data_IF_749984931114
#
_entry.id   IF_749984931114
#
_cell.length_a   1.000
_cell.length_b   1.000
_cell.length_c   1.000
_cell.angle_alpha   90.00
_cell.angle_beta   90.00
_cell.angle_gamma   90.00
#
_symmetry.space_group_name_H-M   'P 1'
#
loop_
_entity.id
_entity.type
_entity.pdbx_description
1 polymer ?
#
# COMPACT_ATOMS: atom_id res chain seq x y z
N UNK A 1 3.44 18.16 14.14
CA UNK A 1 4.08 17.08 14.19
C UNK A 1 4.83 16.34 15.51
N UNK A 2 5.53 16.89 15.86
CA UNK A 2 6.08 16.74 17.33
C UNK A 2 4.78 16.92 18.76
N UNK A 3 4.80 18.02 18.78
CA UNK A 3 3.04 18.30 19.96
C UNK A 3 2.60 16.51 19.70
N UNK A 4 1.60 16.36 18.36
CA UNK A 4 1.22 15.04 18.52
C UNK A 4 1.76 13.54 18.61
N UNK A 5 3.53 13.24 18.38
CA UNK A 5 3.86 12.75 18.97
C UNK A 5 4.09 12.79 20.48
N UNK A 6 4.45 13.77 20.99
CA UNK A 6 4.71 13.72 22.39
C UNK A 6 3.14 13.19 23.39
N UNK A 7 2.15 13.63 22.54
CA UNK A 7 0.37 13.08 23.27
C UNK A 7 0.71 11.61 22.94
N UNK A 8 0.59 11.06 21.88
CA UNK A 8 0.10 9.67 21.57
C UNK A 8 1.63 8.86 22.85
N UNK A 9 2.74 9.24 22.58
CA UNK A 9 3.99 8.69 23.69
C UNK A 9 2.95 9.14 25.12
N UNK A 10 2.48 10.12 25.49
CA UNK A 10 1.85 10.14 26.72
C UNK A 10 0.98 9.10 26.95
N UNK A 11 -0.10 8.80 25.89
CA UNK A 11 -0.86 7.75 26.05
C UNK A 11 -0.48 6.57 26.65
N UNK A 12 1.19 6.39 25.85
CA UNK A 12 2.05 5.08 25.52
C UNK A 12 2.02 4.94 26.76
N UNK A 13 2.61 6.02 27.79
CA UNK A 13 3.50 5.95 28.49
C UNK A 13 3.59 4.86 29.86
N UNK A 14 2.20 3.64 29.71
CA UNK A 14 2.92 2.25 30.32
C UNK A 14 3.98 1.50 29.74
N UNK A 15 3.63 1.37 28.34
CA UNK A 15 4.70 0.55 27.42
C UNK A 15 5.84 1.22 27.49
N UNK A 16 6.07 2.56 26.99
CA UNK A 16 7.03 3.29 26.52
C UNK A 16 7.97 4.11 27.63
N UNK A 17 7.16 4.17 28.86
CA UNK A 17 8.00 4.63 29.85
C UNK A 17 7.14 6.63 30.35
N UNK A 18 7.41 7.53 31.26
CA UNK A 18 6.47 8.72 31.03
C UNK A 18 6.97 9.94 30.39
N UNK A 19 8.48 9.22 29.90
CA UNK A 19 9.30 10.45 29.24
C UNK A 19 9.86 10.04 28.21
N UNK A 20 9.77 9.10 27.09
CA UNK A 20 10.90 8.66 26.53
C UNK A 20 11.67 9.50 25.31
N UNK A 21 12.59 9.47 25.54
CA UNK A 21 13.45 9.64 23.98
C UNK A 21 13.08 9.50 22.75
N UNK A 22 12.60 9.95 21.48
CA UNK A 22 12.24 9.72 20.56
C UNK A 22 12.72 10.66 19.30
N UNK A 23 13.02 10.13 17.93
CA UNK A 23 13.46 10.64 17.13
C UNK A 23 12.50 10.58 15.70
N UNK A 24 12.69 11.56 14.77
CA UNK A 24 12.13 10.95 13.34
C UNK A 24 12.47 10.25 12.98
N UNK A 25 12.01 9.02 12.31
CA UNK A 25 12.73 8.03 11.55
C UNK A 25 12.43 8.11 10.38
N UNK A 26 11.13 8.49 10.04
CA UNK A 26 10.84 8.26 8.45
C UNK A 26 10.24 10.09 7.72
N UNK A 27 10.81 10.38 7.07
CA UNK A 27 10.33 11.66 6.44
C UNK A 27 9.43 11.35 5.49
N UNK A 28 8.74 12.34 5.28
CA UNK A 28 7.12 12.36 4.26
C UNK A 28 8.08 12.93 2.83
N UNK A 29 8.15 11.85 2.07
CA UNK A 29 8.46 11.59 0.55
C UNK A 29 7.14 11.77 -0.17
N UNK A 30 6.84 11.97 -1.57
CA UNK A 30 6.32 11.67 -2.42
C UNK A 30 7.19 11.94 -3.68
N UNK A 31 7.42 10.38 -4.79
CA UNK A 31 8.35 10.22 -5.37
C UNK A 31 7.41 9.21 -6.30
N UNK A 32 8.26 8.41 -7.72
CA UNK A 32 7.59 7.29 -8.33
C UNK A 32 7.57 6.24 -7.80
N UNK A 33 9.36 6.47 -6.88
CA UNK A 33 9.28 4.58 -6.47
C UNK A 33 9.05 4.96 -4.59
N UNK A 34 8.50 6.05 -4.26
CA UNK A 34 8.64 5.80 -2.81
C UNK A 34 7.67 7.28 -2.27
N UNK A 35 6.92 6.49 -1.36
CA UNK A 35 5.56 7.64 -1.36
C UNK A 35 5.31 7.44 0.67
N UNK A 36 5.61 8.13 1.29
CA UNK A 36 5.32 7.89 2.64
C UNK A 36 5.06 9.10 3.89
N UNK A 37 4.33 10.11 2.36
CA UNK A 37 3.12 11.01 3.39
C UNK A 37 2.28 11.00 4.40
N UNK A 38 1.56 9.92 4.35
CA UNK A 38 0.37 9.51 4.51
C UNK A 38 0.34 9.22 6.41
N UNK A 39 1.74 8.83 6.49
CA UNK A 39 2.01 9.01 8.17
C UNK A 39 3.82 9.10 8.45
N UNK A 40 3.77 9.37 9.57
CA UNK A 40 5.10 9.89 9.84
C UNK A 40 5.75 8.79 11.09
N UNK A 41 6.73 8.35 11.05
CA UNK A 41 7.45 7.49 11.85
C UNK A 41 8.50 7.93 12.39
N UNK A 42 8.75 7.37 14.29
CA UNK A 42 9.47 7.62 15.39
C UNK A 42 10.16 6.66 15.73
N UNK A 43 11.36 6.66 15.83
CA UNK A 43 12.45 5.63 16.42
C UNK A 43 12.06 6.37 17.80
N UNK A 44 11.69 5.34 18.84
CA UNK A 44 11.38 5.89 20.41
C UNK A 44 11.76 4.71 21.57
N UNK A 45 12.45 5.54 22.23
CA UNK A 45 13.93 4.60 23.22
C UNK A 45 12.61 3.81 24.64
N UNK A 46 13.54 2.97 24.59
CA UNK A 46 12.74 2.51 26.01
C UNK A 46 13.28 3.32 27.38
N UNK A 47 12.49 2.96 28.40
CA UNK A 47 12.79 3.11 29.67
C UNK A 47 14.76 3.21 29.98
N UNK A 48 15.12 2.22 29.20
CA UNK A 48 16.64 2.03 29.65
C UNK A 48 17.77 2.44 28.28
N UNK A 49 16.75 3.30 27.63
CA UNK A 49 17.36 3.98 26.53
C UNK A 49 17.68 3.66 25.18
N UNK A 50 17.86 2.21 24.90
CA UNK A 50 17.82 1.94 23.68
C UNK A 50 16.27 2.10 22.67
N UNK A 51 16.65 2.41 21.77
CA UNK A 51 15.44 2.55 20.61
C UNK A 51 14.75 1.18 20.47
N UNK A 52 14.19 1.20 20.95
CA UNK A 52 13.22 -0.51 21.25
C UNK A 52 11.62 -0.59 20.68
N UNK A 53 11.14 0.62 19.88
CA UNK A 53 9.86 0.45 19.85
C UNK A 53 9.28 1.89 18.48
N UNK A 54 9.20 1.36 17.25
CA UNK A 54 8.36 2.73 15.97
C UNK A 54 6.87 3.02 16.10
N UNK A 55 6.56 4.09 16.69
CA UNK A 55 5.95 4.91 16.43
C UNK A 55 5.36 5.36 15.01
N UNK A 56 4.48 4.80 14.53
CA UNK A 56 3.93 5.57 13.33
C UNK A 56 2.46 6.85 13.63
N UNK A 57 2.22 7.47 13.20
CA UNK A 57 1.26 8.21 13.46
C UNK A 57 0.54 8.95 12.10
N UNK A 58 -1.06 8.32 11.85
CA UNK A 58 -1.99 8.69 10.48
C UNK A 58 -1.51 10.18 10.07
N UNK A 59 -1.53 10.22 9.07
CA UNK A 59 -1.60 11.89 8.72
C UNK A 59 -3.42 11.99 8.55
N UNK A 60 -3.44 13.36 8.91
CA UNK A 60 -5.04 13.54 9.30
C UNK A 60 -5.89 13.82 8.40
N UNK A 61 -4.84 14.46 7.30
CA UNK A 61 -5.62 14.34 6.18
C UNK A 61 -6.30 13.09 4.89
N UNK A 62 -6.02 12.30 5.35
CA UNK A 62 -6.33 10.57 5.20
C UNK A 62 -7.24 9.83 5.99
N UNK A 63 -7.78 10.85 6.88
CA UNK A 63 -8.17 10.22 8.33
C UNK A 63 -9.73 9.59 8.12
N UNK A 64 -10.16 9.66 6.83
CA UNK A 64 -11.40 9.01 6.44
C UNK A 64 -11.39 8.25 5.06
N UNK A 65 -9.84 8.19 4.83
CA UNK A 65 -9.35 7.18 3.79
C UNK A 65 -8.67 6.08 4.53
N UNK A 66 -8.45 5.84 5.80
CA UNK A 66 -7.75 4.74 6.63
C UNK A 66 -8.74 4.83 7.26
N UNK A 67 -8.78 3.48 7.68
CA UNK A 67 -9.32 2.48 8.96
C UNK A 67 -8.42 1.92 9.49
N UNK A 68 -8.01 2.77 10.49
CA UNK A 68 -6.03 2.58 11.27
C UNK A 68 -6.78 1.47 12.63
N UNK A 69 -8.24 1.29 13.00
CA UNK A 69 -8.35 0.11 14.05
C UNK A 69 -8.09 -1.20 12.47
N UNK A 70 -8.99 -1.25 11.61
CA UNK A 70 -8.19 -2.26 11.25
C UNK A 70 -6.95 -2.64 10.24
N UNK A 71 -6.07 -1.58 10.40
CA UNK A 71 -4.35 -1.88 9.84
C UNK A 71 -3.90 -2.14 11.51
N UNK A 72 -4.64 -1.54 12.35
CA UNK A 72 -3.82 -2.56 13.46
C UNK A 72 -4.11 -3.92 13.57
N UNK A 73 -5.58 -4.29 13.65
CA UNK A 73 -5.85 -5.66 13.91
C UNK A 73 -5.16 -6.50 12.04
N UNK A 74 -5.27 -6.02 10.97
CA UNK A 74 -4.43 -6.57 10.39
C UNK A 74 -2.73 -6.60 10.69
N UNK A 75 -2.34 -6.13 11.00
CA UNK A 75 -0.94 -5.92 11.23
C UNK A 75 -0.55 -6.78 12.82
N UNK A 76 -1.69 -7.22 13.80
CA UNK A 76 -1.60 -7.88 14.76
C UNK A 76 -1.60 -9.27 13.95
N UNK A 77 -1.99 -9.59 13.23
CA UNK A 77 -2.58 -11.11 12.09
C UNK A 77 -1.38 -11.51 11.48
N UNK A 78 -1.05 -10.64 10.79
CA UNK A 78 0.58 -10.90 9.78
C UNK A 78 1.41 -11.18 10.81
N UNK A 79 1.87 -10.12 11.91
CA UNK A 79 2.84 -10.61 13.17
C UNK A 79 2.44 -12.25 13.60
N UNK A 80 1.34 -12.59 13.82
CA UNK A 80 1.06 -13.63 14.31
C UNK A 80 1.96 -14.93 13.29
N UNK A 81 1.54 -14.67 12.35
CA UNK A 81 2.30 -15.37 11.11
C UNK A 81 3.77 -15.20 10.72
N UNK A 82 4.63 -14.50 11.59
CA UNK A 82 5.80 -13.79 11.44
C UNK A 82 6.18 -12.75 10.70
N UNK A 83 5.29 -12.11 9.62
CA UNK A 83 5.32 -11.59 8.48
C UNK A 83 5.22 -10.08 8.85
N UNK A 84 4.73 -9.16 10.31
CA UNK A 84 5.37 -7.99 10.11
C UNK A 84 5.96 -7.72 11.76
N UNK A 85 6.04 -6.72 12.05
CA UNK A 85 6.98 -6.27 13.52
C UNK A 85 5.78 -6.33 14.36
N UNK A 86 5.92 -7.00 16.03
CA UNK A 86 4.82 -6.61 16.36
C UNK A 86 4.06 -5.34 16.27
N UNK A 87 2.59 -5.07 16.22
CA UNK A 87 1.87 -3.45 16.37
C UNK A 87 1.23 -4.19 18.25
N UNK A 88 2.17 -3.10 19.08
CA UNK A 88 1.97 -3.11 20.59
C UNK A 88 0.16 -2.87 21.38
N UNK A 89 0.28 -1.69 20.67
CA UNK A 89 -0.78 -0.58 21.48
C UNK A 89 -1.53 0.52 20.15
N UNK A 90 -2.57 0.38 20.33
CA UNK A 90 -3.04 1.50 19.37
C UNK A 90 -4.11 2.65 19.96
N UNK A 91 -4.27 4.03 19.46
CA UNK A 91 -4.58 4.62 20.28
C UNK A 91 -5.50 5.62 18.96
N UNK A 92 -6.98 5.28 18.66
CA UNK A 92 -7.46 6.43 17.84
C UNK A 92 -7.91 7.31 17.67
N UNK A 93 -7.50 7.88 18.48
CA UNK A 93 -7.59 9.66 18.90
C UNK A 93 -6.31 10.19 18.58
N UNK A 94 -5.56 9.56 18.78
CA UNK A 94 -4.13 10.40 18.27
C UNK A 94 -3.91 10.01 16.44
N UNK A 95 -4.59 8.82 16.11
CA UNK A 95 -4.15 7.74 14.98
C UNK A 95 -2.80 7.12 15.02
N UNK A 96 -2.71 6.94 16.26
CA UNK A 96 -1.04 6.39 16.22
C UNK A 96 -1.05 5.18 17.04
N UNK A 97 -0.44 3.79 16.28
CA UNK A 97 0.10 2.57 16.67
C UNK A 97 1.84 3.07 16.82
N UNK A 98 1.79 1.94 17.95
CA UNK A 98 2.72 2.00 18.30
C UNK A 98 3.81 0.24 18.16
N UNK A 99 4.56 0.19 17.50
CA UNK A 99 5.34 -1.24 17.65
C UNK A 99 6.72 -1.56 18.10
N UNK A 100 6.67 -2.92 18.28
CA UNK A 100 8.35 -3.26 18.13
C UNK A 100 9.23 -3.13 17.12
N UNK A 101 10.20 -1.83 17.16
CA UNK A 101 10.94 -1.78 16.32
C UNK A 101 12.13 -2.92 15.62
N UNK A 102 12.05 -3.36 14.29
CA UNK A 102 13.04 -4.43 14.27
C UNK A 102 14.01 -3.71 14.37
N UNK A 103 15.12 -4.76 14.63
CA UNK A 103 16.60 -4.80 15.03
C UNK A 103 17.61 -3.68 13.71
N UNK A 104 18.96 -3.34 14.21
CA UNK A 104 19.66 -2.99 13.51
C UNK A 104 19.74 -3.85 12.36
N UNK A 105 20.14 -3.65 10.91
CA UNK A 105 20.54 -4.36 9.73
C UNK A 105 19.46 -4.79 8.81
N UNK A 106 17.83 -4.54 9.58
CA UNK A 106 16.69 -4.29 8.76
C UNK A 106 16.45 -3.07 7.48
N UNK A 107 16.49 -3.18 6.45
CA UNK A 107 16.57 -1.22 5.77
C UNK A 107 14.77 -1.67 4.87
N UNK A 108 14.46 -0.79 4.73
CA UNK A 108 13.49 -1.24 3.79
C UNK A 108 13.85 -1.53 2.27
N UNK A 109 13.03 -2.66 1.32
CA UNK A 109 13.58 -3.11 0.13
C UNK A 109 13.49 -1.65 -0.92
N UNK A 110 13.98 -2.44 -1.79
CA UNK A 110 14.08 -1.27 -3.31
C UNK A 110 13.55 -2.54 -4.23
N UNK A 111 13.38 -1.90 -5.37
CA UNK A 111 12.16 -2.63 -6.93
C UNK A 111 13.42 -3.69 -7.11
N UNK A 112 14.83 -3.78 -7.14
CA UNK A 112 16.08 -4.62 -7.13
C UNK A 112 15.82 -5.69 -6.30
N UNK A 113 15.80 -5.25 -5.08
CA UNK A 113 15.94 -6.60 -4.60
C UNK A 113 14.80 -7.38 -4.71
N UNK A 114 13.14 -6.89 -4.70
CA UNK A 114 11.58 -7.90 -5.10
C UNK A 114 12.07 -8.40 -6.41
N UNK A 115 12.81 -8.03 -7.34
CA UNK A 115 13.03 -8.33 -8.73
C UNK A 115 14.30 -9.88 -8.60
N UNK A 116 14.57 -10.29 -7.32
CA UNK A 116 15.09 -11.48 -7.34
C UNK A 116 14.48 -12.75 -7.14
N UNK A 117 14.70 -13.04 -7.62
CA UNK A 117 13.55 -14.80 -7.92
C UNK A 117 13.24 -15.18 -5.98
N UNK A 118 14.18 -15.64 -5.80
CA UNK A 118 14.27 -15.70 -4.35
C UNK A 118 13.30 -15.24 -3.27
N UNK A 119 13.44 -13.74 -3.58
CA UNK A 119 12.71 -12.24 -2.68
C UNK A 119 11.02 -12.60 -2.83
N UNK A 120 10.98 -12.59 -4.23
CA UNK A 120 10.27 -12.18 -5.11
C UNK A 120 8.69 -13.56 -4.97
N UNK A 121 9.55 -14.91 -4.91
CA UNK A 121 8.62 -15.78 -4.58
C UNK A 121 8.55 -16.62 -3.01
N UNK A 122 10.15 -15.78 -2.24
CA UNK A 122 9.03 -15.48 -0.26
C UNK A 122 7.87 -14.59 -0.35
N UNK A 123 8.07 -13.49 -0.92
CA UNK A 123 6.81 -12.30 -0.88
C UNK A 123 5.46 -13.09 -1.46
N UNK A 124 5.58 -13.81 -2.12
CA UNK A 124 4.69 -14.34 -3.18
C UNK A 124 3.76 -15.57 -1.90
N UNK A 125 4.58 -16.37 -1.44
CA UNK A 125 4.38 -17.20 -0.35
C UNK A 125 3.88 -16.64 0.57
N UNK A 126 4.46 -15.40 1.17
CA UNK A 126 4.06 -14.73 2.44
C UNK A 126 2.28 -14.31 2.58
N UNK A 127 2.07 -13.61 0.86
CA UNK A 127 0.50 -13.42 0.20
C UNK A 127 -0.17 -14.79 0.12
N UNK A 128 0.38 -15.63 -0.45
CA UNK A 128 -0.73 -16.89 -0.22
C UNK A 128 -1.06 -17.19 1.14
N UNK A 129 -0.15 -17.40 2.00
CA UNK A 129 -0.48 -17.63 3.22
C UNK A 129 -1.33 -16.61 4.51
N UNK A 130 -1.19 -15.38 3.62
CA UNK A 130 -2.38 -14.30 4.45
C UNK A 130 -3.63 -14.89 3.50
N UNK A 131 -3.36 -14.77 2.24
CA UNK A 131 -4.94 -15.25 1.61
C UNK A 131 -5.84 -16.29 1.98
N UNK A 132 -4.82 -17.42 2.74
CA UNK A 132 -4.84 -18.88 3.47
C UNK A 132 -5.46 -18.71 4.35
N UNK A 133 -5.56 -17.30 4.98
CA UNK A 133 -6.22 -17.52 6.81
C UNK A 133 -7.04 -16.48 6.90
N UNK A 134 -7.83 -16.14 7.89
CA UNK A 134 -9.33 -15.42 8.42
C UNK A 134 -9.14 -14.24 7.64
N UNK A 135 -10.32 -14.02 7.41
CA UNK A 135 -11.01 -12.60 6.72
C UNK A 135 -10.46 -11.41 7.54
N UNK A 136 -10.03 -10.26 7.04
CA UNK A 136 -10.00 -9.03 8.06
C UNK A 136 -10.92 -8.42 8.27
N UNK A 137 -12.28 -8.79 7.89
CA UNK A 137 -13.58 -8.44 7.67
C UNK A 137 -13.95 -6.66 7.56
N UNK A 138 -12.72 -6.51 6.25
CA UNK A 138 -12.81 -5.29 6.18
C UNK A 138 -13.00 -5.37 4.14
N UNK A 139 -13.84 -5.42 3.73
CA UNK A 139 -14.01 -5.46 2.04
C UNK A 139 -13.73 -3.81 1.63
N UNK A 140 -13.00 -4.20 0.35
CA UNK A 140 -12.34 -2.88 -0.58
C UNK A 140 -12.30 -3.14 -1.73
N UNK A 141 -12.95 -2.19 -2.76
CA UNK A 141 -12.43 -2.56 -4.22
C UNK A 141 -11.92 -0.81 -4.69
N UNK A 142 -10.87 -1.34 -5.09
CA UNK A 142 -10.06 -0.42 -6.22
C UNK A 142 -11.23 0.57 -7.06
N UNK A 143 -12.56 0.20 -7.34
CA UNK A 143 -12.89 1.11 -7.73
C UNK A 143 -13.99 1.54 -7.20
N UNK A 144 -14.65 1.25 -5.95
CA UNK A 144 -14.99 2.22 -4.86
C UNK A 144 -14.24 3.07 -4.72
N UNK A 145 -12.83 2.68 -3.94
CA UNK A 145 -12.07 3.67 -4.02
C UNK A 145 -12.24 4.79 -5.44
N UNK A 146 -11.63 4.51 -6.38
CA UNK A 146 -11.50 5.66 -7.21
C UNK A 146 -12.82 6.45 -7.34
N UNK A 147 -14.30 5.62 -7.22
CA UNK A 147 -15.57 6.59 -6.94
C UNK A 147 -15.19 7.50 -5.98
N UNK A 148 -14.65 6.98 -4.59
CA UNK A 148 -14.84 8.04 -3.41
C UNK A 148 -14.01 9.02 -3.69
N UNK A 149 -12.80 8.93 -4.37
CA UNK A 149 -11.46 9.72 -4.51
C UNK A 149 -11.80 10.83 -5.78
N UNK A 150 -12.79 10.21 -6.88
CA UNK A 150 -13.19 11.19 -7.41
C UNK A 150 -14.12 12.15 -7.47
N UNK A 151 -15.53 12.09 -6.30
CA UNK A 151 -16.19 12.58 -5.43
C UNK A 151 -15.07 13.74 -5.11
N UNK A 152 -14.20 13.61 -4.29
CA UNK A 152 -13.74 14.58 -3.96
C UNK A 152 -12.90 15.52 -4.85
N UNK A 153 -11.98 15.15 -5.98
CA UNK A 153 -11.32 15.59 -6.49
C UNK A 153 -12.31 16.71 -7.56
N UNK A 154 -13.33 16.06 -8.31
CA UNK A 154 -14.14 16.76 -8.82
C UNK A 154 -14.87 17.63 -8.45
N UNK A 155 -15.06 17.76 -7.08
CA UNK A 155 -15.84 18.88 -5.83
C UNK A 155 -14.58 19.70 -5.94
N UNK A 156 -13.11 19.48 -5.83
CA UNK A 156 -12.08 20.37 -5.08
C UNK A 156 -11.77 21.21 -6.58
N UNK A 157 -10.75 22.10 -6.67
CA UNK A 157 -9.69 22.99 -7.86
C UNK A 157 -8.64 21.81 -8.00
N UNK A 158 -8.70 20.63 -8.18
CA UNK A 158 -7.58 20.14 -8.39
C UNK A 158 -7.65 19.90 -10.02
N UNK A 159 -5.70 20.02 -10.07
CA UNK A 159 -5.03 20.05 -11.65
C UNK A 159 -5.17 18.55 -11.83
N UNK A 160 -6.03 18.66 -12.73
CA UNK A 160 -6.29 17.44 -13.52
C UNK A 160 -5.68 16.93 -15.01
N UNK A 161 -5.10 15.80 -15.44
CA UNK A 161 -4.64 16.17 -17.05
C UNK A 161 -5.91 16.13 -17.82
N UNK A 162 -5.91 16.51 -19.10
CA UNK A 162 -6.87 16.50 -19.76
C UNK A 162 -7.78 15.86 -20.54
N UNK A 163 -7.15 14.28 -20.13
CA UNK A 163 -7.63 13.16 -20.51
C UNK A 163 -8.03 12.39 -18.84
N UNK A 164 -8.03 13.07 -18.05
CA UNK A 164 -8.65 12.04 -16.69
C UNK A 164 -10.30 11.18 -16.88
N UNK A 165 -10.88 12.13 -17.83
CA UNK A 165 -12.68 11.78 -18.23
C UNK A 165 -12.36 10.33 -18.95
N UNK A 166 -11.32 10.23 -20.10
CA UNK A 166 -11.17 9.04 -20.79
C UNK A 166 -10.86 7.70 -20.14
N UNK A 167 -9.39 8.17 -18.95
CA UNK A 167 -9.04 7.13 -18.00
C UNK A 167 -10.46 6.69 -17.01
N UNK A 168 -11.08 7.85 -16.58
CA UNK A 168 -12.01 7.38 -15.75
C UNK A 168 -13.81 6.26 -16.43
N UNK A 169 -13.35 6.60 -17.78
CA UNK A 169 -14.27 5.98 -18.12
C UNK A 169 -13.90 4.43 -19.05
N UNK A 170 -13.04 4.22 -18.73
CA UNK A 170 -12.17 2.67 -18.83
C UNK A 170 -12.78 1.96 -17.14
N UNK A 171 -12.89 2.51 -16.39
CA UNK A 171 -13.20 1.83 -14.62
C UNK A 171 -14.49 1.02 -14.80
N UNK A 172 -15.49 1.72 -15.58
CA UNK A 172 -16.58 0.80 -15.43
C UNK A 172 -16.46 -0.21 -16.01
N UNK A 173 -16.18 -0.47 -17.79
CA UNK A 173 -15.99 -1.79 -18.28
C UNK A 173 -15.11 -2.62 -17.58
N UNK A 174 -14.14 -1.72 -16.72
CA UNK A 174 -13.07 -2.84 -16.22
C UNK A 174 -14.02 -3.84 -15.37
N UNK A 175 -14.31 -2.91 -14.27
CA UNK A 175 -15.65 -3.38 -12.90
C UNK A 175 -16.37 -4.48 -13.71
N UNK A 176 -16.82 -3.89 -14.64
CA UNK A 176 -18.24 -5.05 -15.27
C UNK A 176 -17.44 -6.34 -15.80
N UNK A 177 -16.23 -6.47 -16.04
CA UNK A 177 -15.80 -7.58 -16.42
C UNK A 177 -14.94 -8.33 -15.43
N UNK A 178 -14.18 -7.58 -14.41
CA UNK A 178 -13.81 -8.41 -13.65
C UNK A 178 -15.05 -9.04 -12.62
N UNK A 179 -16.28 -8.06 -12.20
CA UNK A 179 -17.60 -8.68 -11.71
C UNK A 179 -17.78 -10.48 -12.30
N UNK A 180 -18.23 -10.00 -13.70
CA UNK A 180 -18.31 -11.10 -14.68
C UNK A 180 -17.91 -12.33 -14.90
N UNK A 181 -16.05 -11.72 -14.52
CA UNK A 181 -15.60 -13.12 -14.46
C UNK A 181 -15.48 -13.91 -12.84
N UNK A 182 -15.87 -13.41 -12.08
CA UNK A 182 -15.93 -13.81 -10.50
C UNK A 182 -15.18 -13.85 -10.17
N UNK A 183 -15.06 -13.89 -9.00
CA UNK A 183 -13.56 -13.63 -7.60
C UNK A 183 -13.80 -14.34 -6.93
N UNK A 184 -13.09 -14.57 -6.09
CA UNK A 184 -13.18 -15.30 -4.32
C UNK A 184 -12.15 -13.58 -3.82
N UNK A 185 -12.76 -13.12 -2.58
CA UNK A 185 -12.36 -12.32 -2.00
C UNK A 185 -11.49 -13.07 -0.89
N UNK A 186 -10.29 -12.44 -0.28
CA UNK A 186 -9.25 -13.55 0.15
C UNK A 186 -8.41 -11.88 1.16
N UNK A 187 -8.33 -12.31 2.20
CA UNK A 187 -7.24 -11.81 3.04
C UNK A 187 -5.96 -10.81 2.60
N UNK A 188 -5.17 -9.57 2.56
CA UNK A 188 -4.45 -9.49 1.77
C UNK A 188 -3.75 -7.83 2.53
N UNK A 189 -2.93 -7.85 1.71
CA UNK A 189 -1.91 -6.53 2.78
C UNK A 189 -2.41 -5.27 1.90
N UNK A 190 -3.08 -5.52 0.66
CA UNK A 190 -3.84 -4.59 -0.24
C UNK A 190 -2.55 -3.70 -0.73
N UNK A 191 -1.45 -3.08 -0.37
CA UNK A 191 -0.04 -2.52 -1.18
C UNK A 191 1.09 -3.06 -0.94
N UNK A 192 1.41 -4.13 -1.48
CA UNK A 192 2.77 -4.65 -1.76
C UNK A 192 3.83 -4.27 -2.14
N UNK A 193 4.46 -2.77 -2.33
CA UNK A 193 5.20 -2.07 -2.98
C UNK A 193 6.52 -2.16 -1.76
N UNK A 194 7.33 -2.18 -2.61
CA UNK A 194 9.18 -2.60 -2.31
C UNK A 194 9.00 -1.77 -1.00
N UNK A 195 8.77 -0.38 -0.99
CA UNK A 195 8.26 0.28 -0.09
C UNK A 195 7.82 0.02 1.56
N UNK A 196 6.99 -0.82 1.63
CA UNK A 196 6.06 -1.63 2.58
C UNK A 196 7.06 -2.87 2.80
N UNK A 197 7.98 -3.37 2.20
CA UNK A 197 8.74 -4.20 1.97
C UNK A 197 9.91 -4.21 3.42
N UNK A 198 10.01 -5.10 4.52
CA UNK A 198 11.54 -4.96 4.91
C UNK A 198 12.22 -6.19 4.80
N UNK A 199 13.59 -5.41 4.32
CA UNK A 199 14.63 -6.65 4.09
C UNK A 199 15.39 -6.90 5.18
N UNK A 200 15.87 -8.16 5.75
CA UNK A 200 16.32 -7.72 7.36
C UNK A 200 17.42 -9.11 7.10
N UNK A 201 18.23 -9.35 8.08
CA UNK A 201 19.36 -10.14 7.77
C UNK A 201 18.59 -12.09 7.25
N UNK A 202 20.07 -12.64 6.43
CA UNK A 202 19.46 -13.98 5.58
C UNK A 202 18.63 -14.02 4.96
N UNK A 203 18.02 -12.90 4.58
CA UNK A 203 16.85 -12.45 3.27
C UNK A 203 15.50 -12.68 4.06
N UNK A 204 15.35 -12.70 5.71
CA UNK A 204 14.04 -12.66 6.01
C UNK A 204 13.48 -11.42 5.38
N UNK A 205 11.81 -11.29 5.02
CA UNK A 205 11.12 -10.28 4.55
C UNK A 205 10.09 -10.12 5.47
N UNK A 206 9.60 -8.85 5.89
CA UNK A 206 8.54 -8.57 6.88
C UNK A 206 7.60 -6.86 6.39
N UNK A 207 6.26 -7.27 6.14
CA UNK A 207 5.43 -6.11 6.08
C UNK A 207 5.26 -5.36 6.63
N UNK A 208 4.90 -3.77 6.47
CA UNK A 208 4.81 -2.97 7.26
C UNK A 208 3.89 -1.93 6.60
N UNK A 209 3.00 -1.26 6.96
CA UNK A 209 2.10 -0.67 6.37
C UNK A 209 0.76 -1.37 5.56
N UNK A 210 -0.13 -1.41 7.10
CA UNK A 210 -1.45 -2.24 6.76
C UNK A 210 -2.56 -1.22 6.00
N UNK A 211 -2.21 -0.14 5.94
CA UNK A 211 -3.77 0.50 5.53
C UNK A 211 -4.37 0.40 4.24
N UNK A 212 -3.82 -0.33 3.41
CA UNK A 212 -4.65 -0.81 2.44
C UNK A 212 -4.90 -2.20 2.91
N UNK A 213 -5.09 -2.73 4.24
CA UNK A 213 -4.88 -4.30 4.22
C UNK A 213 -6.66 -4.63 4.41
N UNK A 214 -7.15 -5.43 3.71
CA UNK A 214 -8.51 -5.84 3.23
C UNK A 214 -8.84 -7.06 2.56
N UNK A 215 -9.67 -7.59 2.82
CA UNK A 215 -10.39 -8.77 2.14
C UNK A 215 -10.73 -8.28 0.60
N UNK A 216 -9.58 -9.07 -0.44
CA UNK A 216 -9.50 -8.05 -1.51
C UNK A 216 -9.76 -9.17 -2.87
N UNK A 217 -10.08 -9.08 -4.26
CA UNK A 217 -9.08 -10.12 -4.93
C UNK A 217 -7.65 -10.37 -4.69
N UNK A 218 -7.34 -11.37 -5.01
CA UNK A 218 -5.95 -11.64 -4.53
C UNK A 218 -4.61 -11.16 -6.34
N UNK A 219 -5.76 -11.14 -7.25
CA UNK A 219 -4.91 -10.85 -8.32
C UNK A 219 -4.83 -8.87 -8.31
N UNK A 220 -5.59 -8.24 -8.09
CA UNK A 220 -5.40 -7.04 -7.57
C UNK A 220 -4.37 -6.45 -6.93
N UNK A 221 -4.01 -7.41 -6.04
CA UNK A 221 -2.68 -7.27 -5.36
C UNK A 221 -1.01 -7.42 -5.98
N UNK A 222 -1.63 -8.79 -6.59
CA UNK A 222 -0.42 -9.31 -7.24
C UNK A 222 -0.36 -8.22 -8.78
N UNK A 223 -1.44 -7.35 -9.96
CA UNK A 223 -1.21 -6.58 -10.46
C UNK A 223 0.04 -5.76 -10.13
N UNK A 224 -0.53 -5.05 -8.82
CA UNK A 224 -0.06 -3.88 -8.27
C UNK A 224 1.53 -4.17 -8.28
N UNK A 225 1.97 -5.57 -7.75
CA UNK A 225 3.06 -5.87 -6.89
C UNK A 225 3.87 -5.86 -8.52
N UNK A 226 3.32 -6.86 -9.40
CA UNK A 226 3.93 -6.91 -11.42
C UNK A 226 4.10 -5.19 -12.05
N UNK A 227 3.38 -4.61 -11.79
CA UNK A 227 3.38 -3.62 -12.18
C UNK A 227 4.16 -2.12 -11.65
N UNK A 228 4.37 -2.65 -10.50
CA UNK A 228 5.87 -1.50 -9.29
C UNK A 228 6.84 -2.19 -10.21
N UNK A 229 7.71 -3.60 -9.93
CA UNK A 229 8.24 -4.07 -10.01
C UNK A 229 9.02 -4.41 -11.60
N UNK A 230 7.89 -4.62 -12.83
CA UNK A 230 8.89 -4.63 -13.76
C UNK A 230 8.00 -4.07 -15.14
N UNK A 231 8.76 -3.61 -15.79
CA UNK A 231 8.66 -2.73 -16.87
C UNK A 231 7.57 -3.09 -18.44
N UNK A 232 8.21 -4.61 -18.44
CA UNK A 232 8.08 -5.70 -19.56
C UNK A 232 7.07 -6.34 -19.33
N UNK A 233 5.97 -7.01 -19.67
CA UNK A 233 4.77 -7.98 -19.69
C UNK A 233 5.52 -9.52 -19.91
N UNK A 234 6.55 -9.58 -20.70
CA UNK A 234 7.51 -10.44 -20.35
C UNK A 234 8.34 -10.93 -19.06
N UNK A 235 8.84 -10.03 -18.14
CA UNK A 235 8.83 -10.03 -16.97
C UNK A 235 8.14 -10.59 -15.56
N UNK A 236 6.73 -10.34 -16.00
CA UNK A 236 5.80 -10.57 -15.22
C UNK A 236 5.50 -11.94 -14.82
N UNK A 237 5.25 -12.76 -16.47
CA UNK A 237 4.53 -13.99 -16.25
C UNK A 237 5.68 -15.14 -15.41
N UNK A 238 6.28 -15.02 -14.68
CA UNK A 238 7.04 -16.08 -13.78
C UNK A 238 6.67 -15.65 -12.51
N UNK A 239 6.24 -14.59 -12.30
CA UNK A 239 5.55 -13.67 -10.85
C UNK A 239 4.27 -14.08 -10.41
N UNK A 240 3.12 -14.66 -11.91
CA UNK A 240 2.02 -15.19 -11.84
C UNK A 240 2.38 -16.71 -11.83
N UNK A 241 3.16 -17.42 -12.51
CA UNK A 241 3.89 -18.76 -11.75
C UNK A 241 4.20 -18.93 -10.80
N UNK A 242 4.63 -18.38 -10.07
CA UNK A 242 4.92 -18.00 -8.90
C UNK A 242 3.85 -18.12 -7.69
N UNK A 243 2.87 -17.47 -8.04
CA UNK A 243 1.76 -17.13 -7.39
C UNK A 243 0.59 -18.51 -7.94
N UNK A 244 0.46 -18.80 -9.36
CA UNK A 244 -0.22 -19.63 -9.85
C UNK A 244 -0.01 -21.31 -9.79
N UNK A 245 1.05 -21.33 -9.88
CA UNK A 245 1.68 -22.59 -10.03
C UNK A 245 1.79 -22.62 -11.77
N UNK A 246 1.22 -22.10 -12.34
CA UNK A 246 1.29 -21.59 -14.06
C UNK A 246 0.49 -20.34 -14.43
N UNK A 247 1.29 -20.38 -15.85
CA UNK A 247 0.84 -18.95 -16.58
C UNK A 247 -0.80 -19.00 -17.25
N UNK A 248 -1.83 -18.26 -16.98
CA UNK A 248 -3.06 -18.21 -17.63
C UNK A 248 -2.82 -17.22 -18.78
N UNK A 249 -3.51 -16.49 -19.34
CA UNK A 249 -3.97 -15.16 -19.85
C UNK A 249 -4.90 -14.66 -19.63
N UNK A 250 -5.58 -15.30 -18.72
CA UNK A 250 -7.14 -14.60 -18.09
C UNK A 250 -6.72 -14.73 -16.98
N UNK A 251 -5.61 -14.93 -16.37
CA UNK A 251 -5.08 -14.39 -14.45
C UNK A 251 -4.27 -13.22 -14.79
N UNK A 252 -3.44 -13.49 -15.95
CA UNK A 252 -2.38 -12.44 -16.76
C UNK A 252 -2.71 -11.08 -16.70
N UNK A 253 -4.32 -11.14 -17.59
CA UNK A 253 -5.29 -9.93 -18.44
C UNK A 253 -5.94 -9.56 -17.00
N UNK A 254 -6.77 -10.20 -16.15
CA UNK A 254 -7.07 -9.81 -14.75
C UNK A 254 -6.13 -8.49 -14.02
N UNK A 255 -4.80 -9.23 -13.58
CA UNK A 255 -3.69 -8.05 -13.00
C UNK A 255 -3.65 -7.22 -13.72
N UNK A 256 -3.55 -6.74 -15.44
CA UNK A 256 -3.07 -5.71 -15.78
C UNK A 256 -4.47 -4.93 -15.60
N UNK A 257 -5.19 -5.37 -16.07
CA UNK A 257 -6.52 -4.26 -15.93
C UNK A 257 -6.46 -3.61 -14.33
N UNK A 258 -6.07 -4.28 -13.26
CA UNK A 258 -6.43 -3.90 -12.14
C UNK A 258 -5.14 -3.28 -11.68
N UNK A 259 -3.81 -3.18 -12.63
CA UNK A 259 -2.96 -2.36 -12.15
C UNK A 259 -3.22 -0.87 -13.22
N UNK A 260 -3.93 -1.00 -14.07
CA UNK A 260 -4.62 0.30 -14.45
C UNK A 260 -5.47 1.02 -13.44
N UNK A 261 -6.31 0.33 -12.93
CA UNK A 261 -7.31 0.82 -12.10
C UNK A 261 -6.34 1.39 -11.07
N UNK A 262 -5.40 0.71 -10.20
CA UNK A 262 -4.72 1.11 -9.13
C UNK A 262 -4.17 2.38 -9.27
N UNK A 263 -3.00 2.48 -10.86
CA UNK A 263 -2.84 3.59 -11.58
C UNK A 263 -3.31 4.88 -11.27
N UNK A 264 -4.67 4.78 -11.59
CA UNK A 264 -5.35 5.71 -11.44
C UNK A 264 -6.21 5.90 -10.14
N UNK A 265 -6.12 4.97 -9.07
CA UNK A 265 -6.45 5.43 -7.59
C UNK A 265 -5.47 6.24 -6.99
N UNK A 266 -4.28 5.72 -7.21
CA UNK A 266 -3.13 6.62 -6.58
C UNK A 266 -2.78 7.76 -7.08
N UNK A 267 -3.26 8.23 -8.52
CA UNK A 267 -3.26 9.36 -8.79
C UNK A 267 -4.12 10.38 -8.34
N UNK A 268 -5.40 9.78 -7.96
CA UNK A 268 -6.57 11.00 -7.51
C UNK A 268 -5.97 10.41 -5.97
N UNK A 269 -5.99 9.70 -5.32
CA UNK A 269 -5.47 9.85 -3.47
C UNK A 269 -4.25 11.05 -3.23
N UNK A 270 -3.46 11.17 -4.62
CA UNK A 270 -2.38 12.02 -4.58
C UNK A 270 -2.81 13.61 -4.89
N UNK A 271 -3.69 13.54 -5.60
CA UNK A 271 -4.75 15.02 -5.91
C UNK A 271 -5.62 14.88 -4.67
N UNK A 272 -6.07 14.06 -3.95
CA UNK A 272 -7.03 14.51 -2.66
C UNK A 272 -5.70 15.45 -1.18
N UNK A 273 -4.66 14.52 -1.55
CA UNK A 273 -3.32 14.87 -0.48
C UNK A 273 -3.03 16.39 -0.90
N UNK A 274 -2.60 16.26 -2.24
CA UNK A 274 -2.33 18.12 -2.53
C UNK A 274 -3.88 19.21 -2.27
N UNK A 275 -5.04 18.92 -2.14
CA UNK A 275 -5.93 19.33 -2.25
C UNK A 275 -6.21 19.89 -0.33
N UNK A 276 -5.80 18.68 0.64
CA UNK A 276 -5.84 18.97 2.12
C UNK A 276 -4.45 19.69 2.33
N UNK A 277 -3.39 19.07 1.88
CA UNK A 277 -2.02 19.21 2.71
C UNK A 277 -1.63 20.64 2.42
N UNK A 278 -0.84 21.34 3.86
CA UNK A 278 -0.20 22.27 3.99
C UNK A 278 0.63 22.50 2.81
N UNK A 279 1.23 23.60 2.06
CA UNK A 279 3.13 23.33 1.62
C UNK A 279 4.04 22.76 2.66
N UNK A 280 4.44 21.31 2.28
CA UNK A 280 5.33 20.48 3.15
C UNK A 280 6.42 20.61 2.21
N UNK A 281 6.51 20.98 0.76
CA UNK A 281 7.77 20.49 -0.16
C UNK A 281 7.71 19.00 -0.30
N UNK A 282 6.20 18.79 -0.22
CA UNK A 282 6.50 17.34 -1.06
C UNK A 282 5.23 17.70 -2.38
N UNK A 283 6.31 16.76 -3.15
CA UNK A 283 5.54 16.83 -4.57
C UNK A 283 4.44 15.69 -5.02
N UNK A 284 3.18 16.19 -4.04
CA UNK A 284 1.62 15.47 -4.55
C UNK A 284 1.53 15.52 -6.05
N UNK A 285 1.66 16.90 -6.91
CA UNK A 285 0.94 16.95 -8.47
C UNK A 285 2.48 15.88 -9.38
N UNK A 286 3.52 15.93 -8.97
CA UNK A 286 4.49 15.37 -9.62
C UNK A 286 4.10 13.66 -9.76
N UNK A 287 3.75 13.30 -8.24
CA UNK A 287 3.49 11.85 -8.10
C UNK A 287 2.19 11.39 -8.97
N UNK A 288 1.09 12.28 -8.78
CA UNK A 288 -0.19 12.17 -9.13
C UNK A 288 -0.29 12.37 -11.11
N UNK A 289 0.88 12.65 -11.35
CA UNK A 289 1.36 12.72 -12.98
C UNK A 289 2.11 11.65 -13.34
N UNK A 290 2.91 10.97 -12.53
CA UNK A 290 3.07 9.66 -12.53
C UNK A 290 2.14 8.78 -12.77
N UNK A 291 1.51 8.55 -11.58
CA UNK A 291 0.70 7.59 -11.83
C UNK A 291 -0.32 8.01 -12.76
N UNK A 292 -0.78 8.63 -13.37
CA UNK A 292 -1.70 9.35 -14.49
C UNK A 292 -0.71 8.69 -15.70
N UNK A 293 0.32 9.03 -15.79
CA UNK A 293 1.42 8.83 -17.10
C UNK A 293 0.91 7.00 -16.94
N UNK A 294 1.09 6.13 -16.19
CA UNK A 294 1.25 4.87 -15.77
C UNK A 294 0.17 4.40 -16.63
N UNK A 295 -0.99 4.72 -15.80
CA UNK A 295 -2.66 4.79 -16.03
C UNK A 295 -2.82 4.58 -17.72
N UNK A 296 -2.39 5.76 -18.33
CA UNK A 296 -2.21 6.12 -19.47
C UNK A 296 -1.36 5.03 -21.13
N UNK A 297 -0.67 4.80 -20.00
CA UNK A 297 0.49 4.41 -21.01
C UNK A 297 -0.23 2.42 -21.16
N UNK A 298 -0.87 1.82 -19.65
CA UNK A 298 -1.48 0.73 -19.79
C UNK A 298 -3.04 0.87 -20.85
N UNK A 299 -3.57 2.03 -20.14
CA UNK A 299 -5.38 1.57 -20.96
C UNK A 299 -4.90 2.02 -22.69
N UNK A 300 -3.83 2.80 -23.07
CA UNK A 300 -3.45 3.43 -24.47
C UNK A 300 -2.60 1.83 -25.17
N UNK A 301 -2.08 0.43 -24.46
CA UNK A 301 -1.49 -0.84 -25.07
C UNK A 301 -2.86 -1.08 -26.59
N UNK A 302 -2.18 -1.38 -27.43
CA UNK A 302 -3.08 -1.78 -28.61
C UNK A 302 -4.48 -3.26 -28.22
N UNK A 303 -3.50 -3.56 -27.13
CA UNK A 303 -3.88 -5.51 -26.81
C UNK A 303 -5.00 -5.24 -25.82
N UNK A 304 -5.12 -3.61 -24.91
CA UNK A 304 -5.87 -3.56 -23.56
C UNK A 304 -7.04 -4.31 -23.41
N UNK A 305 -7.76 -3.69 -24.97
CA UNK A 305 -9.30 -4.40 -24.99
C UNK A 305 -9.34 -5.71 -25.15
N UNK A 306 -8.44 -6.40 -25.46
CA UNK A 306 -8.30 -7.80 -25.89
C UNK A 306 -8.15 -8.22 -24.08
N UNK A 307 -7.31 -7.66 -23.40
CA UNK A 307 -6.95 -8.55 -22.28
C UNK A 307 -8.24 -7.91 -21.47
N UNK A 308 -9.00 -7.15 -21.64
CA UNK A 308 -10.44 -6.91 -20.77
C UNK A 308 -11.54 -8.11 -21.39
N UNK A 309 -11.32 -8.75 -22.60
CA UNK A 309 -12.30 -9.69 -23.27
C UNK A 309 -11.62 -11.00 -22.52
N UNK A 310 -10.66 -11.15 -22.42
CA UNK A 310 -10.26 -12.15 -21.89
C UNK A 310 -10.21 -12.87 -20.41
N UNK A 311 -11.19 -12.29 -19.65
CA UNK A 311 -11.50 -11.81 -18.35
C UNK A 311 -12.51 -12.88 -18.43
#
# INVERSE_FOLDING_TARGET
MEERAENALLAFSAVVGARPAYALSTAGVASPSYHAVESSGFSVASAEGEARYFLRLGADEVADLVDDEVAFAAGTRFHKLGFSPEPIVYDSRARATLFCRLADGWRTAKIDDLMQPARAARLIEMQKTIAAGVPVGHRWSVFDGIDELWSIVSAGDADLPGDAEWMLSWMRPIREAVAAAGFDVKPAHGDPQASNVMLGPNESLQLVDFDMAADIDPYYQLGVQMNELYQFESQMKPLLEMHDGAFTEKAFSRCRVYAAADDLYWALRSLVLELRSPPRGVEFLKYAGWRFLRCRMLLGQPDFESKLRAL
#
